data_IF_048740503657
#
_entry.id   IF_048740503657
#
_cell.length_a   1.000
_cell.length_b   1.000
_cell.length_c   1.000
_cell.angle_alpha   90.00
_cell.angle_beta   90.00
_cell.angle_gamma   90.00
#
_symmetry.space_group_name_H-M   'P 1'
#
loop_
_entity.id
_entity.type
_entity.pdbx_description
1 polymer ?
#
# COMPACT_ATOMS: atom_id res chain seq x y z
N UNK A 1 1.83 37.99 -11.49
CA UNK A 1 0.46 38.52 -11.50
C UNK A 1 -0.11 37.30 -10.14
N UNK A 2 -0.64 37.52 -9.20
CA UNK A 2 -0.49 37.00 -7.70
C UNK A 2 -2.56 36.85 -8.22
N UNK A 3 -3.05 37.32 -9.20
CA UNK A 3 -4.59 37.03 -9.36
C UNK A 3 -4.98 35.41 -9.60
N UNK A 4 -6.26 34.83 -9.17
CA UNK A 4 -6.45 33.86 -9.72
C UNK A 4 -7.81 34.12 -10.03
N UNK A 5 -9.17 33.07 -10.73
CA UNK A 5 -10.34 33.21 -10.85
C UNK A 5 -11.06 32.67 -10.26
N UNK A 6 -11.91 34.01 -9.96
CA UNK A 6 -13.12 33.47 -8.83
C UNK A 6 -14.57 32.84 -9.95
N UNK A 7 -14.74 33.53 -11.03
CA UNK A 7 -15.71 33.80 -11.87
C UNK A 7 -15.23 33.29 -13.09
N UNK A 8 -15.50 32.13 -14.12
CA UNK A 8 -14.88 31.88 -15.39
C UNK A 8 -15.62 31.99 -16.43
N UNK A 9 -16.11 32.85 -17.86
CA UNK A 9 -17.00 32.69 -18.77
C UNK A 9 -17.00 31.35 -18.96
N UNK A 10 -18.26 31.13 -19.57
CA UNK A 10 -18.69 29.69 -19.86
C UNK A 10 -19.43 29.74 -21.55
N UNK A 11 -18.73 28.81 -22.47
CA UNK A 11 -19.36 29.10 -23.97
C UNK A 11 -20.61 28.33 -23.73
N UNK A 12 -21.80 28.35 -24.91
CA UNK A 12 -23.10 28.20 -24.36
C UNK A 12 -23.41 26.71 -24.55
N UNK A 13 -22.19 25.55 -25.05
CA UNK A 13 -21.78 24.43 -24.51
C UNK A 13 -21.17 23.59 -23.20
N UNK A 14 -20.61 24.83 -22.66
CA UNK A 14 -19.81 24.33 -21.28
C UNK A 14 -21.25 25.05 -20.33
N UNK A 15 -21.07 23.71 -18.90
CA UNK A 15 -21.69 24.28 -17.66
C UNK A 15 -21.26 25.64 -17.30
N UNK A 16 -22.84 25.81 -17.23
CA UNK A 16 -22.49 27.94 -16.79
C UNK A 16 -23.84 28.33 -16.07
N UNK A 17 -23.99 29.21 -15.31
CA UNK A 17 -25.13 29.75 -14.21
C UNK A 17 -24.90 31.12 -14.68
N UNK A 18 -26.08 31.74 -14.57
CA UNK A 18 -26.06 33.46 -15.11
C UNK A 18 -25.51 33.98 -13.45
N UNK A 19 -25.45 35.35 -13.71
CA UNK A 19 -24.28 35.69 -12.68
C UNK A 19 -24.10 37.28 -12.97
N UNK A 20 -24.19 38.42 -12.24
CA UNK A 20 -23.61 39.62 -12.33
C UNK A 20 -22.66 40.12 -13.37
N UNK A 21 -21.16 39.13 -13.36
CA UNK A 21 -20.81 39.39 -14.26
C UNK A 21 -21.21 38.74 -15.73
N UNK A 22 -22.09 38.11 -16.09
CA UNK A 22 -22.48 37.17 -17.20
C UNK A 22 -22.68 35.50 -17.21
N UNK A 23 -23.04 34.85 -17.98
CA UNK A 23 -22.83 33.41 -17.84
C UNK A 23 -21.51 33.11 -17.52
N UNK A 24 -21.83 32.29 -16.67
CA UNK A 24 -20.40 31.42 -16.08
C UNK A 24 -20.22 30.26 -15.22
N UNK A 25 -19.44 30.08 -14.75
CA UNK A 25 -19.27 28.94 -13.26
C UNK A 25 -17.85 29.29 -12.91
N UNK A 26 -17.78 29.18 -11.50
CA UNK A 26 -17.14 29.04 -10.51
C UNK A 26 -15.38 28.98 -10.92
N UNK A 27 -14.38 29.44 -10.78
CA UNK A 27 -13.02 29.37 -10.63
C UNK A 27 -12.74 27.98 -9.48
N UNK A 28 -11.78 27.35 -10.31
CA UNK A 28 -11.41 25.94 -9.42
C UNK A 28 -11.37 26.02 -7.31
N UNK A 29 -10.61 27.12 -7.02
CA UNK A 29 -10.55 27.43 -5.43
C UNK A 29 -11.60 27.13 -4.81
N UNK A 30 -12.56 28.21 -5.64
CA UNK A 30 -14.32 28.83 -4.39
C UNK A 30 -14.91 27.61 -4.66
N UNK A 31 -14.48 26.33 -6.29
CA UNK A 31 -15.69 25.39 -5.56
C UNK A 31 -15.21 24.74 -4.41
N UNK A 32 -13.85 24.12 -4.36
CA UNK A 32 -13.26 23.41 -3.05
C UNK A 32 -14.05 23.97 -1.59
N UNK A 33 -13.67 25.51 -1.92
CA UNK A 33 -14.17 26.09 -0.64
C UNK A 33 -15.48 26.22 -0.54
N UNK A 34 -16.39 26.22 -1.20
CA UNK A 34 -17.54 26.40 -0.99
C UNK A 34 -18.49 25.10 -1.15
N UNK A 35 -18.25 24.33 -1.78
CA UNK A 35 -18.30 22.79 -1.05
C UNK A 35 -18.14 21.97 -0.01
N UNK A 36 -16.63 22.57 0.38
CA UNK A 36 -16.70 22.17 1.55
C UNK A 36 -17.05 22.63 2.98
N UNK A 37 -17.67 23.94 3.21
CA UNK A 37 -18.22 24.60 3.60
C UNK A 37 -19.83 23.71 3.91
N UNK A 38 -20.31 23.71 3.12
CA UNK A 38 -21.85 23.32 2.55
C UNK A 38 -21.67 21.64 2.92
N UNK A 39 -20.88 21.11 2.77
CA UNK A 39 -20.91 19.38 3.78
C UNK A 39 -20.28 19.29 4.44
N UNK A 40 -19.09 20.13 4.77
CA UNK A 40 -18.53 19.25 6.21
C UNK A 40 -18.91 20.72 7.17
N UNK A 41 -19.20 22.00 6.84
CA UNK A 41 -19.30 23.01 8.02
C UNK A 41 -17.70 23.76 8.17
N UNK A 42 -17.96 24.79 8.37
CA UNK A 42 -16.30 25.25 9.28
C UNK A 42 -16.04 25.46 10.81
N UNK A 43 -14.70 25.02 11.35
CA UNK A 43 -13.86 24.49 10.43
C UNK A 43 -13.89 23.07 10.41
N UNK A 44 -13.68 22.04 9.17
CA UNK A 44 -13.65 20.65 9.25
C UNK A 44 -12.32 20.13 9.80
N UNK A 45 -12.59 19.04 9.83
CA UNK A 45 -11.04 18.59 10.92
C UNK A 45 -10.56 17.97 9.97
N UNK A 46 -9.96 17.57 8.58
CA UNK A 46 -8.68 17.12 7.89
C UNK A 46 -9.17 17.66 6.53
N UNK A 47 -8.25 18.20 6.24
CA UNK A 47 -8.02 18.70 4.70
C UNK A 47 -7.03 17.98 3.68
N UNK A 48 -6.92 17.44 2.65
CA UNK A 48 -5.65 16.88 2.39
C UNK A 48 -5.77 16.98 0.60
N UNK A 49 -4.42 16.69 0.06
CA UNK A 49 -4.23 16.90 -0.92
C UNK A 49 -2.56 16.35 -1.27
N UNK A 50 -2.48 16.81 -2.50
CA UNK A 50 -0.82 16.68 -3.26
C UNK A 50 0.04 17.60 -2.85
N UNK A 51 1.26 17.65 -2.74
CA UNK A 51 2.33 18.62 -1.83
C UNK A 51 1.72 19.33 -2.99
N UNK A 52 1.87 19.74 -4.22
CA UNK A 52 1.70 20.64 -5.28
C UNK A 52 0.33 21.67 -5.09
N UNK A 53 -0.88 21.27 -4.14
CA UNK A 53 -2.13 21.90 -3.91
C UNK A 53 -1.38 22.72 -2.89
N UNK A 54 -0.40 22.59 -2.18
CA UNK A 54 0.06 23.55 -1.02
C UNK A 54 -0.44 25.07 -1.74
N UNK A 55 0.42 25.59 -2.49
CA UNK A 55 0.10 26.53 -2.96
C UNK A 55 0.19 26.78 -4.78
N UNK A 56 -1.18 27.12 -5.11
CA UNK A 56 -1.50 28.43 -4.78
C UNK A 56 -2.78 27.81 -4.20
N UNK A 57 -3.42 26.49 -4.43
CA UNK A 57 -4.61 26.06 -4.47
C UNK A 57 -5.05 26.42 -3.15
N UNK A 58 -4.78 25.47 -2.06
CA UNK A 58 -4.88 25.34 -0.24
C UNK A 58 -5.37 26.99 0.36
N UNK A 59 -3.72 27.58 -0.04
CA UNK A 59 -4.10 29.31 0.00
C UNK A 59 -4.80 30.06 0.06
N UNK A 60 -5.45 29.81 -1.66
CA UNK A 60 -6.57 30.48 -2.27
C UNK A 60 -7.93 29.85 -1.41
N UNK A 61 -8.11 28.84 -1.03
CA UNK A 61 -8.97 28.00 -0.16
C UNK A 61 -9.33 29.00 1.12
N UNK A 62 -8.23 28.56 2.07
CA UNK A 62 -8.07 29.30 3.41
C UNK A 62 -8.37 31.10 2.73
N UNK A 63 -7.41 31.74 2.20
CA UNK A 63 -8.33 33.30 2.01
C UNK A 63 -9.63 33.15 1.81
N UNK A 64 -10.66 32.48 0.69
CA UNK A 64 -11.51 32.66 0.30
C UNK A 64 -12.65 32.45 1.63
N UNK A 65 -12.28 31.26 2.32
CA UNK A 65 -12.98 31.24 3.63
C UNK A 65 -13.23 32.29 4.64
N UNK A 66 -11.96 32.25 4.79
CA UNK A 66 -11.49 33.28 5.98
C UNK A 66 -12.16 34.70 5.92
N UNK A 67 -11.94 35.14 4.54
CA UNK A 67 -12.47 36.07 3.81
C UNK A 67 -13.86 36.50 4.09
N UNK A 68 -14.27 35.56 3.73
CA UNK A 68 -16.09 35.41 3.25
C UNK A 68 -16.94 35.28 5.15
N UNK A 69 -16.10 34.60 5.94
CA UNK A 69 -16.33 34.67 7.00
C UNK A 69 -15.82 35.75 8.39
N UNK A 70 -15.04 36.53 8.04
CA UNK A 70 -14.33 37.75 8.92
C UNK A 70 -13.41 36.85 9.39
N UNK A 71 -12.54 35.70 9.38
CA UNK A 71 -11.67 35.56 10.00
C UNK A 71 -10.32 35.66 9.84
N UNK A 72 -9.84 35.83 10.66
CA UNK A 72 -8.34 35.90 10.81
C UNK A 72 -7.23 34.79 11.18
N UNK A 73 -7.86 34.24 11.78
CA UNK A 73 -7.41 32.69 11.93
C UNK A 73 -7.40 31.63 11.05
N UNK A 74 -6.30 31.09 10.53
CA UNK A 74 -6.21 29.99 9.42
C UNK A 74 -6.65 28.59 9.92
N UNK A 75 -7.03 28.23 11.50
CA UNK A 75 -7.66 27.28 11.98
C UNK A 75 -9.20 27.34 11.36
N UNK A 76 -9.57 28.33 10.99
CA UNK A 76 -11.00 28.69 10.86
C UNK A 76 -11.71 28.08 9.51
N UNK A 77 -10.68 27.20 8.88
CA UNK A 77 -11.21 26.72 7.26
C UNK A 77 -10.64 24.94 7.78
N UNK A 78 -9.50 24.80 7.57
CA UNK A 78 -9.14 22.98 8.53
C UNK A 78 -8.60 23.18 9.86
N UNK A 79 -8.56 22.06 10.65
CA UNK A 79 -7.59 22.05 11.67
C UNK A 79 -6.18 21.09 11.39
N UNK A 80 -6.95 20.12 10.77
CA UNK A 80 -5.67 19.56 10.03
C UNK A 80 -5.08 19.29 8.71
N UNK A 81 -3.86 19.56 8.05
CA UNK A 81 -3.46 19.53 6.82
C UNK A 81 -2.96 18.28 6.66
N UNK A 82 -3.14 17.32 5.28
CA UNK A 82 -2.40 15.97 5.12
C UNK A 82 -2.09 16.58 3.86
N UNK A 83 -0.67 16.58 3.40
CA UNK A 83 0.06 16.85 2.43
C UNK A 83 1.10 15.18 2.00
N UNK A 84 -0.11 14.94 0.80
CA UNK A 84 1.21 13.90 0.00
C UNK A 84 2.64 13.57 -1.02
N UNK A 85 3.45 13.28 -0.56
CA UNK A 85 4.83 13.50 -1.59
C UNK A 85 3.83 12.90 -3.19
N UNK A 86 4.62 13.09 -4.12
CA UNK A 86 4.49 12.12 -5.26
C UNK A 86 4.99 10.84 -5.46
N UNK A 87 4.28 10.29 -6.50
CA UNK A 87 4.46 9.13 -7.06
C UNK A 87 5.67 9.53 -8.29
N UNK A 88 6.40 8.99 -8.64
CA UNK A 88 7.57 8.94 -9.94
C UNK A 88 6.92 7.10 -10.46
N UNK A 89 7.63 7.32 -11.88
CA UNK A 89 7.70 5.87 -12.61
C UNK A 89 9.29 5.72 -12.89
N UNK A 90 9.99 4.95 -12.55
CA UNK A 90 11.04 4.59 -13.35
C UNK A 90 12.13 6.05 -12.59
N UNK A 91 11.72 6.78 -11.90
CA UNK A 91 12.07 8.15 -11.91
C UNK A 91 11.78 9.26 -12.50
N UNK A 92 10.83 8.92 -13.06
CA UNK A 92 9.78 9.94 -14.38
C UNK A 92 8.42 10.05 -13.12
N UNK A 93 8.49 11.76 -13.54
CA UNK A 93 6.96 12.18 -13.22
C UNK A 93 5.69 10.77 -13.88
N UNK A 94 5.05 10.54 -13.68
CA UNK A 94 3.36 9.76 -14.01
C UNK A 94 3.04 10.90 -14.68
N UNK A 95 2.82 10.85 -16.01
CA UNK A 95 1.71 11.91 -16.81
C UNK A 95 1.33 10.93 -18.05
N UNK A 96 0.32 11.41 -18.07
CA UNK A 96 -0.74 10.99 -19.34
C UNK A 96 0.21 11.25 -21.04
N UNK A 97 1.37 12.37 -20.89
CA UNK A 97 2.08 12.52 -21.91
C UNK A 97 2.82 11.58 -21.95
N UNK A 98 3.68 11.00 -20.71
CA UNK A 98 4.75 10.47 -21.44
C UNK A 98 4.45 8.85 -20.96
N UNK A 99 2.86 8.03 -20.98
CA UNK A 99 2.25 6.80 -21.55
C UNK A 99 2.90 6.08 -20.04
N UNK A 100 3.22 6.49 -19.36
CA UNK A 100 4.00 6.01 -18.10
C UNK A 100 2.74 5.69 -16.78
N UNK A 101 1.35 5.85 -17.57
CA UNK A 101 0.50 6.15 -16.28
C UNK A 101 -0.01 4.59 -15.91
N UNK A 102 0.00 4.11 -14.89
CA UNK A 102 -0.49 3.09 -13.85
C UNK A 102 -1.47 2.81 -13.64
N UNK A 103 -2.53 2.17 -13.86
CA UNK A 103 -3.56 1.89 -13.26
C UNK A 103 -3.48 0.78 -12.28
N UNK A 104 -4.39 1.25 -11.15
CA UNK A 104 -3.95 -0.11 -9.77
C UNK A 104 -5.00 -1.35 -10.21
N UNK A 105 -6.00 -0.96 -11.61
CA UNK A 105 -6.65 -2.51 -12.09
C UNK A 105 -5.58 -3.00 -12.86
N UNK A 106 -4.82 -2.59 -13.50
CA UNK A 106 -3.87 -3.94 -14.70
C UNK A 106 -3.08 -4.21 -13.23
N UNK A 107 -2.44 -3.54 -12.43
CA UNK A 107 -1.84 -3.95 -11.86
C UNK A 107 -1.89 -4.97 -10.87
N UNK A 108 -3.44 -5.06 -10.25
CA UNK A 108 -3.89 -5.87 -9.66
C UNK A 108 -4.16 -7.02 -10.11
N UNK A 109 -4.37 -7.43 -11.76
CA UNK A 109 -4.01 -8.97 -12.28
C UNK A 109 -2.52 -9.11 -12.44
N UNK A 110 -1.51 -8.69 -11.99
CA UNK A 110 -0.29 -9.24 -12.02
C UNK A 110 0.52 -9.17 -10.98
N UNK A 111 -0.11 -8.47 -9.57
CA UNK A 111 0.55 -8.43 -8.21
C UNK A 111 -0.63 -8.74 -7.42
N UNK A 112 -0.63 -9.29 -6.21
CA UNK A 112 -1.18 -9.54 -5.34
C UNK A 112 -1.36 -8.00 -4.29
N UNK A 113 -2.74 -8.04 -4.30
CA UNK A 113 -2.94 -6.38 -3.35
C UNK A 113 -2.30 -5.80 -2.38
N UNK A 114 -2.06 -7.07 -1.41
CA UNK A 114 -0.92 -6.49 -0.73
C UNK A 114 0.68 -6.03 -0.50
N UNK A 115 1.06 -6.59 -1.84
CA UNK A 115 2.36 -6.29 -2.29
C UNK A 115 2.12 -4.83 -3.07
N UNK A 116 1.55 -4.28 -3.84
CA UNK A 116 1.37 -2.89 -4.25
C UNK A 116 0.74 -2.20 -3.13
N UNK A 117 -0.06 -2.62 -1.82
CA UNK A 117 -0.01 -1.86 -0.68
C UNK A 117 1.45 -1.58 0.30
N UNK A 118 1.75 -2.32 0.09
CA UNK A 118 2.93 -2.21 1.07
C UNK A 118 4.52 -1.66 0.04
N UNK A 119 4.30 -1.55 -1.25
CA UNK A 119 5.05 -0.66 -2.09
C UNK A 119 4.61 0.37 -1.94
N UNK A 120 3.52 0.99 -1.81
CA UNK A 120 2.54 2.52 -1.90
C UNK A 120 2.96 3.02 -0.10
N UNK A 121 3.15 2.25 0.95
CA UNK A 121 3.73 2.33 2.02
C UNK A 121 5.38 2.32 2.27
N UNK A 122 6.00 1.98 1.43
CA UNK A 122 7.36 1.78 1.92
C UNK A 122 8.18 3.07 2.12
N UNK A 123 7.59 4.16 1.46
CA UNK A 123 8.18 5.45 1.41
C UNK A 123 7.10 6.25 2.43
N UNK A 124 7.28 7.13 3.43
CA UNK A 124 6.63 8.24 4.29
C UNK A 124 5.66 8.80 3.36
N UNK A 125 4.36 9.07 3.46
CA UNK A 125 3.24 9.53 3.02
C UNK A 125 3.53 11.09 2.19
N UNK A 126 4.74 12.07 2.90
CA UNK A 126 4.57 12.84 2.68
C UNK A 126 6.25 12.96 2.08
N UNK A 127 7.10 12.27 1.54
CA UNK A 127 7.94 11.94 0.71
C UNK A 127 7.71 11.38 -0.61
N UNK A 128 8.36 11.81 -1.72
CA UNK A 128 8.32 10.81 -3.10
C UNK A 128 8.28 9.62 -2.94
N UNK A 129 7.57 8.73 -3.64
CA UNK A 129 8.15 7.37 -3.95
C UNK A 129 8.24 7.11 -5.48
N UNK A 130 9.19 6.51 -5.39
CA UNK A 130 9.30 6.00 -6.87
C UNK A 130 8.92 4.47 -7.10
N UNK A 131 7.92 4.45 -7.92
CA UNK A 131 7.34 3.32 -8.71
C UNK A 131 8.36 2.24 -9.29
N UNK A 132 8.96 1.20 -8.91
CA UNK A 132 9.59 0.51 -9.69
C UNK A 132 9.02 -1.03 -9.59
N UNK A 133 9.43 -1.88 -10.25
CA UNK A 133 9.50 -3.34 -10.73
C UNK A 133 10.03 -3.72 -9.63
N UNK A 134 11.61 -3.16 -9.10
CA UNK A 134 12.77 -3.72 -8.36
C UNK A 134 12.24 -4.16 -7.16
N UNK A 135 11.37 -2.72 -6.99
CA UNK A 135 10.39 -1.74 -5.50
C UNK A 135 9.64 -3.10 -5.46
N UNK A 136 8.45 -3.39 -6.02
CA UNK A 136 7.19 -4.44 -5.85
C UNK A 136 8.05 -5.62 -6.02
N UNK A 137 9.35 -6.55 -6.64
CA UNK A 137 9.73 -7.24 -5.98
C UNK A 137 10.42 -7.50 -4.57
N UNK A 138 11.06 -6.31 -3.85
CA UNK A 138 11.12 -6.14 -2.82
C UNK A 138 10.46 -6.29 -1.89
N UNK A 139 9.14 -5.41 -2.08
CA UNK A 139 7.67 -5.81 -1.33
C UNK A 139 7.33 -7.21 -1.11
N UNK A 140 7.47 -7.52 -2.32
CA UNK A 140 7.07 -9.35 -2.26
C UNK A 140 7.81 -9.78 -1.46
N UNK A 141 9.51 -10.12 -1.91
CA UNK A 141 9.99 -10.67 -1.02
C UNK A 141 10.07 -10.61 0.70
N UNK A 142 9.78 -9.32 1.20
CA UNK A 142 9.88 -9.04 2.37
C UNK A 142 8.68 -9.57 2.76
N UNK A 143 7.05 -9.63 2.10
CA UNK A 143 5.65 -9.60 2.91
C UNK A 143 6.26 -11.82 2.68
N UNK A 144 7.33 -12.15 1.85
CA UNK A 144 7.63 -13.79 2.34
C UNK A 144 8.10 -13.82 3.03
N UNK A 145 8.71 -13.15 3.45
CA UNK A 145 9.69 -13.49 4.93
C UNK A 145 8.83 -13.54 5.95
N UNK A 146 7.75 -12.27 6.15
CA UNK A 146 6.84 -12.51 7.18
C UNK A 146 5.73 -13.41 7.34
N UNK A 147 5.43 -14.00 6.38
CA UNK A 147 4.27 -15.16 5.87
C UNK A 147 4.79 -16.19 6.33
N UNK A 148 6.51 -16.39 6.12
CA UNK A 148 7.49 -17.52 6.29
C UNK A 148 6.98 -17.92 7.79
N UNK A 149 7.16 -16.32 8.61
CA UNK A 149 7.16 -16.45 10.38
C UNK A 149 5.93 -16.78 11.11
N UNK A 150 4.63 -16.38 9.96
CA UNK A 150 3.33 -16.68 10.81
C UNK A 150 3.18 -17.86 10.08
N UNK A 151 3.76 -18.99 9.46
CA UNK A 151 3.75 -20.05 9.10
C UNK A 151 4.32 -21.38 10.06
N UNK A 152 5.27 -21.00 10.58
CA UNK A 152 6.28 -20.74 11.51
C UNK A 152 5.03 -21.27 12.85
N UNK A 153 4.75 -20.22 13.33
CA UNK A 153 4.28 -19.97 14.54
C UNK A 153 2.57 -20.40 14.59
N UNK A 154 2.09 -20.78 13.33
CA UNK A 154 0.77 -20.89 13.44
C UNK A 154 0.06 -21.97 14.48
N UNK A 155 -0.56 -21.30 15.31
CA UNK A 155 -1.69 -21.89 16.22
C UNK A 155 -2.54 -20.94 17.21
N UNK A 156 -3.95 -21.30 16.49
CA UNK A 156 -5.23 -20.62 16.38
C UNK A 156 -5.37 -20.45 17.97
N UNK A 157 -4.79 -20.67 18.77
CA UNK A 157 -5.10 -20.63 20.18
C UNK A 157 -4.23 -19.30 20.74
N UNK A 158 -3.38 -18.69 19.94
CA UNK A 158 -2.32 -17.55 20.74
C UNK A 158 -3.13 -16.15 20.05
N UNK A 159 -3.76 -15.42 21.25
CA UNK A 159 -4.19 -13.98 20.70
C UNK A 159 -3.05 -13.33 20.70
N UNK A 160 -2.68 -12.42 19.63
CA UNK A 160 -2.16 -11.25 18.83
C UNK A 160 -2.34 -10.36 19.87
N UNK A 161 -1.53 -9.60 19.97
CA UNK A 161 -1.21 -8.47 20.85
C UNK A 161 -0.18 -7.62 19.67
N UNK A 162 -0.76 -6.07 19.33
CA UNK A 162 -0.61 -5.27 18.94
C UNK A 162 1.17 -4.53 19.37
N UNK A 163 2.38 -4.83 18.38
CA UNK A 163 3.46 -4.22 18.82
C UNK A 163 3.69 -2.55 19.40
N UNK A 164 4.22 -2.61 20.44
CA UNK A 164 3.96 -1.19 21.21
C UNK A 164 4.87 -0.17 20.16
N UNK A 165 6.13 -0.96 19.78
CA UNK A 165 7.01 0.27 18.56
C UNK A 165 6.48 0.46 17.40
N UNK A 166 5.64 -0.58 16.88
CA UNK A 166 4.78 -0.53 15.41
C UNK A 166 3.77 0.63 16.05
N UNK A 167 3.33 0.45 16.57
CA UNK A 167 2.06 1.24 17.09
C UNK A 167 2.73 2.69 17.26
N UNK A 168 4.00 2.98 18.16
CA UNK A 168 4.31 4.44 18.14
C UNK A 168 4.94 5.21 17.11
N UNK A 169 5.50 4.04 16.32
CA UNK A 169 5.36 5.12 14.83
C UNK A 169 4.34 4.84 13.82
N UNK A 170 3.83 4.08 13.81
CA UNK A 170 2.51 5.01 13.66
C UNK A 170 1.38 6.27 13.68
N UNK A 171 1.74 6.58 15.28
CA UNK A 171 1.66 7.76 16.08
C UNK A 171 2.44 8.73 15.97
N UNK A 172 3.66 8.53 15.46
CA UNK A 172 4.64 9.13 14.65
C UNK A 172 4.72 9.47 13.16
N UNK A 173 3.23 10.68 12.96
CA UNK A 173 2.70 11.06 11.43
C UNK A 173 2.79 10.45 10.92
N UNK A 174 2.14 8.85 11.04
CA UNK A 174 1.92 7.83 10.16
C UNK A 174 3.75 7.17 9.56
N UNK A 175 4.58 7.35 10.24
CA UNK A 175 5.49 6.89 9.77
C UNK A 175 5.84 5.26 9.82
N UNK A 176 5.08 4.89 8.46
CA UNK A 176 5.15 3.60 8.08
C UNK A 176 6.55 2.87 7.63
N UNK A 177 7.37 3.57 6.89
CA UNK A 177 8.79 2.90 6.84
C UNK A 177 9.02 2.40 8.37
N UNK A 178 8.80 3.34 9.25
CA UNK A 178 9.33 3.11 10.98
C UNK A 178 8.94 2.22 10.85
N UNK A 179 7.17 1.82 11.14
CA UNK A 179 6.33 0.47 11.65
C UNK A 179 7.21 -0.67 10.80
N UNK A 180 7.35 -0.78 9.59
CA UNK A 180 7.40 -1.60 8.65
C UNK A 180 9.31 -2.56 9.18
N UNK A 181 10.17 -1.36 9.77
CA UNK A 181 11.33 -1.76 10.03
C UNK A 181 10.68 -2.61 11.59
N UNK A 182 10.02 -2.17 12.53
CA UNK A 182 9.64 -2.30 13.28
C UNK A 182 9.08 -3.96 13.68
N UNK A 183 8.24 -4.06 12.21
CA UNK A 183 7.67 -5.26 12.15
C UNK A 183 8.59 -6.37 11.68
N UNK A 184 9.38 -6.06 10.82
CA UNK A 184 10.98 -6.43 10.28
C UNK A 184 12.10 -6.91 11.56
N UNK A 185 11.80 -5.94 12.59
CA UNK A 185 12.69 -6.43 13.86
C UNK A 185 12.27 -7.33 15.23
N UNK A 186 10.79 -7.85 14.75
CA UNK A 186 10.11 -8.32 15.77
C UNK A 186 10.76 -9.93 15.54
N UNK A 187 10.77 -10.30 14.56
CA UNK A 187 11.25 -11.75 14.16
C UNK A 187 12.63 -12.25 14.91
N UNK A 188 13.28 -10.95 15.51
CA UNK A 188 14.70 -11.33 16.37
C UNK A 188 14.29 -11.80 17.93
N UNK A 189 12.86 -11.59 18.02
CA UNK A 189 12.43 -11.69 19.28
C UNK A 189 11.86 -12.83 19.60
N UNK A 190 12.35 -13.82 18.91
CA UNK A 190 11.27 -14.98 18.76
C UNK A 190 11.88 -16.33 19.50
N UNK A 191 11.54 -16.42 20.97
CA UNK A 191 11.53 -17.05 21.81
C UNK A 191 9.99 -18.02 22.18
N UNK A 192 9.12 -17.79 21.04
CA UNK A 192 7.64 -18.00 20.95
C UNK A 192 7.20 -17.94 19.81
N UNK A 193 7.19 -19.12 18.57
CA UNK A 193 7.38 -18.88 17.12
C UNK A 193 5.82 -18.66 17.14
N UNK A 194 4.95 -18.91 18.07
CA UNK A 194 3.18 -18.75 18.21
C UNK A 194 2.59 -17.33 18.51
N UNK A 195 3.42 -17.02 19.44
CA UNK A 195 2.85 -15.83 20.34
C UNK A 195 3.31 -14.41 18.59
N UNK A 196 4.30 -15.11 18.51
CA UNK A 196 5.39 -14.00 17.43
C UNK A 196 4.41 -13.96 15.60
N UNK A 197 3.71 -15.13 16.03
CA UNK A 197 3.10 -15.24 14.56
C UNK A 197 1.42 -14.12 14.76
N UNK A 198 1.05 -14.41 16.07
CA UNK A 198 -0.10 -13.75 16.46
C UNK A 198 0.03 -12.09 16.10
N UNK A 199 0.92 -11.97 16.80
CA UNK A 199 1.79 -10.41 16.84
C UNK A 199 1.37 -9.70 16.07
N UNK A 200 2.46 -10.36 15.16
CA UNK A 200 2.51 -10.08 13.65
C UNK A 200 1.53 -9.94 12.91
N UNK A 201 0.86 -10.60 12.91
CA UNK A 201 -0.39 -10.76 12.44
C UNK A 201 -1.62 -9.30 12.97
N UNK A 202 -1.42 -9.22 14.05
CA UNK A 202 -2.02 -8.21 14.78
C UNK A 202 -1.76 -6.86 14.27
N UNK A 203 -0.37 -6.44 14.41
CA UNK A 203 0.36 -5.61 14.29
C UNK A 203 0.15 -5.18 12.92
N UNK A 204 0.43 -6.16 11.71
CA UNK A 204 0.25 -5.77 10.51
C UNK A 204 -1.39 -5.36 9.76
N UNK A 205 -2.20 -5.86 10.46
CA UNK A 205 -3.55 -5.59 10.56
C UNK A 205 -4.07 -3.58 10.58
N UNK A 206 -3.23 -3.12 11.69
CA UNK A 206 -3.32 -1.56 11.55
C UNK A 206 -3.24 -1.14 10.28
N UNK A 207 -2.20 -1.66 9.43
CA UNK A 207 -1.53 -0.69 8.39
C UNK A 207 -2.20 -1.80 6.60
N UNK A 208 -2.94 -2.78 6.95
CA UNK A 208 -3.99 -3.91 5.93
C UNK A 208 -2.67 -4.44 5.42
N UNK A 209 -1.92 -5.55 5.66
CA UNK A 209 -1.05 -6.27 5.51
C UNK A 209 -1.17 -7.45 6.14
N UNK A 210 -0.76 -8.77 5.97
CA UNK A 210 -0.97 -10.02 6.61
C UNK A 210 -2.08 -10.47 6.90
N UNK A 211 -2.93 -10.47 6.02
CA UNK A 211 -4.63 -10.54 6.13
C UNK A 211 -4.65 -12.06 5.87
N UNK A 212 -3.79 -12.44 4.82
CA UNK A 212 -4.52 -13.74 4.13
C UNK A 212 -3.97 -14.98 5.24
N UNK A 213 -4.24 -16.13 4.98
CA UNK A 213 -3.64 -17.12 5.23
C UNK A 213 -2.43 -17.42 4.78
N UNK A 214 -1.25 -18.09 5.72
CA UNK A 214 -0.19 -18.41 4.49
C UNK A 214 0.01 -19.55 3.66
N UNK A 215 -1.17 -20.15 3.62
CA UNK A 215 -1.63 -21.38 2.37
C UNK A 215 -1.80 -20.22 1.15
N UNK A 216 -2.93 -19.14 1.41
CA UNK A 216 -3.65 -18.66 0.38
C UNK A 216 -2.40 -17.62 -0.08
N UNK A 217 -1.33 -17.21 0.42
CA UNK A 217 0.03 -16.29 0.59
C UNK A 217 0.93 -16.70 -0.59
N UNK A 218 0.89 -18.01 -0.23
CA UNK A 218 2.13 -18.89 -0.97
C UNK A 218 1.43 -20.04 -2.12
N UNK A 219 0.26 -20.13 -2.30
CA UNK A 219 -1.17 -20.43 -3.20
C UNK A 219 -1.00 -21.94 -3.18
N UNK A 220 -1.49 -22.07 -1.92
CA UNK A 220 -1.88 -23.40 -1.73
C UNK A 220 -3.13 -23.51 -1.13
N UNK A 221 -4.16 -24.84 -1.19
CA UNK A 221 -4.94 -24.81 -0.94
C UNK A 221 -5.75 -25.40 -2.15
N UNK A 222 -4.96 -25.76 -3.01
CA UNK A 222 -5.82 -26.18 -4.38
C UNK A 222 -5.76 -27.66 -4.88
N UNK A 223 -6.65 -28.27 -5.59
CA UNK A 223 -6.79 -29.51 -5.96
C UNK A 223 -5.39 -30.29 -6.02
N UNK A 224 -4.54 -29.52 -6.94
CA UNK A 224 -3.51 -30.17 -7.08
C UNK A 224 -2.24 -30.09 -6.38
N UNK A 225 -2.48 -29.80 -4.40
CA UNK A 225 -1.64 -29.38 -4.23
C UNK A 225 -1.04 -31.27 -3.13
N UNK A 226 -1.86 -32.37 -3.67
CA UNK A 226 -1.31 -33.55 -3.12
C UNK A 226 -0.70 -34.40 -4.31
N UNK A 227 -0.83 -33.75 -5.56
CA UNK A 227 0.51 -34.38 -6.52
C UNK A 227 1.77 -33.76 -6.27
N UNK A 228 1.83 -32.24 -5.78
CA UNK A 228 2.89 -31.79 -5.46
C UNK A 228 3.43 -32.19 -4.12
N UNK A 229 3.24 -32.71 -3.49
CA UNK A 229 2.91 -32.79 -1.72
C UNK A 229 3.88 -34.16 -2.37
N UNK A 230 3.10 -35.02 -3.23
CA UNK A 230 3.93 -36.75 -3.64
C UNK A 230 5.15 -36.35 -4.12
N UNK A 231 5.44 -35.43 -5.13
CA UNK A 231 6.35 -35.33 -5.67
C UNK A 231 7.65 -34.79 -4.67
N UNK A 232 6.92 -33.61 -3.67
CA UNK A 232 8.46 -33.42 -2.75
C UNK A 232 8.70 -34.76 -2.07
N UNK A 233 8.31 -35.86 -1.42
CA UNK A 233 8.38 -36.98 -1.01
C UNK A 233 9.16 -37.64 -1.44
N UNK A 234 8.89 -37.82 -3.08
CA UNK A 234 9.73 -38.77 -4.05
C UNK A 234 11.32 -38.03 -4.31
N UNK A 235 11.27 -36.14 -4.01
CA UNK A 235 12.15 -35.85 -4.01
C UNK A 235 13.21 -35.69 -2.78
N UNK A 236 13.03 -36.01 -1.93
CA UNK A 236 13.33 -36.30 -0.43
C UNK A 236 13.77 -37.68 -0.37
N UNK A 237 13.27 -38.63 -0.77
CA UNK A 237 13.79 -40.01 -0.98
C UNK A 237 14.86 -40.20 -1.89
N UNK A 238 14.60 -39.45 -2.56
CA UNK A 238 15.90 -39.77 -3.95
C UNK A 238 17.07 -38.72 -3.18
N UNK A 239 17.10 -38.03 -2.91
CA UNK A 239 17.91 -37.36 -1.92
C UNK A 239 18.60 -37.75 -0.75
N UNK A 240 17.56 -38.25 0.22
CA UNK A 240 18.56 -39.68 1.08
C UNK A 240 18.91 -40.70 0.56
N UNK A 241 18.32 -41.06 -0.73
CA UNK A 241 19.24 -42.29 -1.84
C UNK A 241 20.63 -41.88 -2.30
N UNK A 242 21.28 -40.74 -2.49
CA UNK A 242 21.74 -40.31 -3.07
C UNK A 242 21.42 -40.10 -4.91
N UNK A 243 20.57 -40.56 -5.07
CA UNK A 243 20.09 -40.42 -5.81
C UNK A 243 19.26 -38.71 -6.75
N UNK A 244 20.72 -38.16 -7.32
CA UNK A 244 20.58 -36.51 -7.20
C UNK A 244 20.04 -36.39 -8.41
N UNK A 245 20.14 -37.61 -9.60
CA UNK A 245 19.39 -37.16 -11.04
C UNK A 245 17.94 -37.01 -11.08
N UNK A 246 17.62 -37.88 -10.06
CA UNK A 246 15.82 -38.15 -9.62
C UNK A 246 15.42 -36.99 -8.96
N UNK A 247 16.54 -36.48 -8.29
CA UNK A 247 16.08 -35.22 -7.18
C UNK A 247 16.08 -34.39 -8.36
N UNK A 248 16.93 -33.95 -9.28
CA UNK A 248 17.07 -32.86 -10.41
C UNK A 248 15.99 -32.60 -11.11
N UNK A 249 15.46 -34.46 -11.21
CA UNK A 249 14.09 -34.69 -12.55
C UNK A 249 13.45 -34.12 -11.83
N UNK A 250 12.59 -34.38 -10.79
CA UNK A 250 11.44 -34.00 -9.74
C UNK A 250 11.59 -32.47 -9.58
N UNK A 251 12.92 -31.90 -10.09
CA UNK A 251 12.74 -30.23 -9.26
C UNK A 251 12.28 -29.43 -10.60
N UNK A 252 13.12 -30.21 -11.68
CA UNK A 252 12.82 -29.70 -13.19
C UNK A 252 11.27 -29.90 -13.47
N UNK A 253 10.24 -31.04 -13.40
CA UNK A 253 8.81 -30.90 -13.17
C UNK A 253 8.31 -30.23 -12.32
N UNK A 254 8.27 -29.89 -11.32
CA UNK A 254 8.06 -28.89 -9.79
C UNK A 254 8.31 -27.64 -10.68
N UNK A 255 9.21 -27.29 -11.04
CA UNK A 255 9.75 -25.97 -12.07
C UNK A 255 8.26 -25.48 -13.02
N UNK A 256 8.66 -26.73 -14.13
CA UNK A 256 7.51 -26.56 -15.19
C UNK A 256 6.00 -26.48 -14.63
N UNK A 257 5.53 -26.86 -13.20
CA UNK A 257 4.35 -26.68 -12.84
C UNK A 257 4.42 -25.43 -12.21
N UNK A 258 5.41 -24.50 -12.40
CA UNK A 258 5.05 -22.78 -11.92
C UNK A 258 5.35 -23.41 -10.26
N UNK A 259 5.80 -24.25 -9.88
CA UNK A 259 6.40 -24.13 -8.45
C UNK A 259 7.50 -24.11 -7.99
N UNK A 260 8.09 -23.58 -7.10
CA UNK A 260 9.53 -23.17 -6.64
C UNK A 260 9.55 -23.88 -4.69
N UNK A 261 10.54 -24.52 -4.71
CA UNK A 261 11.01 -25.45 -3.80
C UNK A 261 11.95 -25.23 -3.17
N UNK A 262 11.84 -24.76 -1.87
CA UNK A 262 13.10 -24.13 -0.21
C UNK A 262 13.12 -25.48 0.30
N UNK A 263 14.01 -26.04 0.54
CA UNK A 263 14.75 -27.07 1.47
C UNK A 263 14.87 -26.19 2.84
N UNK A 264 14.00 -26.75 3.49
CA UNK A 264 14.66 -26.16 5.12
C UNK A 264 15.00 -27.92 6.16
N UNK A 265 15.36 -27.29 7.26
CA UNK A 265 15.57 -28.00 7.92
C UNK A 265 14.85 -29.02 8.71
N UNK A 266 13.24 -28.05 8.69
CA UNK A 266 11.77 -28.98 8.50
C UNK A 266 11.41 -29.90 7.61
N UNK A 267 12.32 -29.81 6.78
CA UNK A 267 11.58 -30.23 4.95
C UNK A 267 11.19 -29.39 4.35
N UNK A 268 11.38 -29.89 2.90
CA UNK A 268 10.99 -29.37 1.61
C UNK A 268 9.53 -28.53 1.92
N UNK A 269 9.43 -26.85 1.74
CA UNK A 269 8.20 -26.34 1.87
C UNK A 269 8.43 -25.80 -0.07
N UNK A 270 7.17 -25.56 -0.68
CA UNK A 270 6.85 -25.10 -1.78
C UNK A 270 6.28 -23.79 -1.59
N UNK A 271 5.84 -22.99 -2.95
CA UNK A 271 5.30 -22.06 -3.29
C UNK A 271 4.79 -21.92 -4.86
N UNK A 272 3.94 -21.50 -4.69
CA UNK A 272 3.48 -20.90 -6.45
C UNK A 272 3.99 -19.98 -6.56
N UNK A 273 4.87 -20.10 -8.44
CA UNK A 273 5.80 -19.07 -9.06
C UNK A 273 4.57 -17.73 -9.15
N UNK A 274 4.12 -16.67 -9.20
CA UNK A 274 3.54 -15.87 -9.85
C UNK A 274 1.96 -15.37 -8.71
N UNK A 275 2.05 -15.97 -7.81
CA UNK A 275 0.74 -15.73 -6.25
C UNK A 275 1.65 -13.97 -6.02
#
# INVERSE_FOLDING_TARGET
PADFVLWKPSADDEPGWDSPWGRGRPGWHIECSAMSEVHLGLPFDIHGGGADLKFPHHENEIAQSCCAHNKTNLDAFAKYWVHNGFVTVEGEKMSKSLGNFLLAHDLLEKYDGEVLRFTLLSAHYRQPLDWSEDKLKQSKKTLDSLYSLIEKGQNDAAKGEIDKDVLSALCDDLNTPLAFSKLHAMKDRADNDAQLAADLKASGALIGILQQSPDAWFGRGGDDDSAIDALLVARTEAKANKDWAKADEIRAQLTEMGIEVEDTPEGPRWRKVGT
#
